data_IF_825962342105
#
_entry.id   IF_825962342105
#
_cell.length_a   1.000
_cell.length_b   1.000
_cell.length_c   1.000
_cell.angle_alpha   90.00
_cell.angle_beta   90.00
_cell.angle_gamma   90.00
#
_symmetry.space_group_name_H-M   'P 1'
#
loop_
_entity.id
_entity.type
_entity.pdbx_description
1 polymer ?
#
# COMPACT_ATOMS: atom_id res chain seq x y z
N UNK A 1 -9.25 -28.90 -22.97
CA UNK A 1 -8.63 -28.95 -21.59
C UNK A 1 -7.24 -27.72 -21.92
N UNK A 2 -7.28 -26.36 -20.99
CA UNK A 2 -6.23 -25.79 -21.19
C UNK A 2 -5.07 -26.65 -20.54
N UNK A 3 -3.49 -26.28 -21.18
CA UNK A 3 -2.31 -27.05 -21.04
C UNK A 3 -2.01 -25.72 -19.51
N UNK A 4 -1.85 -26.46 -18.27
CA UNK A 4 -1.43 -25.32 -16.99
C UNK A 4 0.04 -25.34 -17.13
N UNK A 5 0.75 -24.30 -17.13
CA UNK A 5 2.11 -24.27 -17.37
C UNK A 5 2.41 -25.31 -15.64
N UNK A 6 3.81 -26.16 -15.64
CA UNK A 6 3.82 -27.01 -14.26
C UNK A 6 4.55 -25.50 -13.20
N UNK A 7 5.15 -24.86 -14.13
CA UNK A 7 6.13 -23.78 -13.38
C UNK A 7 6.22 -22.30 -13.78
N UNK A 8 5.80 -21.44 -13.03
CA UNK A 8 6.28 -19.87 -14.00
C UNK A 8 7.12 -19.47 -13.26
N UNK A 9 8.05 -18.60 -13.82
CA UNK A 9 9.22 -17.92 -13.26
C UNK A 9 9.07 -16.62 -13.74
N UNK A 10 9.21 -15.49 -12.91
CA UNK A 10 8.89 -15.58 -11.03
C UNK A 10 7.51 -16.21 -11.07
N UNK A 11 7.68 -17.21 -10.01
CA UNK A 11 6.35 -17.51 -9.66
C UNK A 11 5.53 -16.37 -8.62
N UNK A 12 6.21 -15.64 -8.19
CA UNK A 12 4.90 -14.12 -7.44
C UNK A 12 6.02 -13.03 -8.64
N UNK A 13 5.03 -12.13 -8.85
CA UNK A 13 5.24 -10.86 -9.27
C UNK A 13 4.74 -9.74 -8.26
N UNK A 14 5.86 -8.34 -8.34
CA UNK A 14 5.49 -7.66 -7.90
C UNK A 14 4.15 -6.52 -8.29
N UNK A 15 3.05 -5.77 -8.16
CA UNK A 15 2.06 -4.74 -8.26
C UNK A 15 1.75 -3.75 -7.54
N UNK A 16 1.64 -2.66 -8.43
CA UNK A 16 0.94 -1.48 -7.33
C UNK A 16 -0.63 -1.92 -6.73
N UNK A 17 -1.14 -1.96 -5.24
CA UNK A 17 -2.11 -2.20 -5.34
C UNK A 17 -2.58 -1.27 -4.04
N UNK A 18 -3.87 -0.75 -3.72
CA UNK A 18 -4.01 -0.11 -2.79
C UNK A 18 -4.24 -1.14 -1.44
N UNK A 19 -3.24 -0.31 -0.36
CA UNK A 19 -3.05 -0.95 1.37
C UNK A 19 -2.79 0.04 1.88
N UNK A 20 -2.64 -0.51 3.51
CA UNK A 20 -2.84 0.26 4.33
C UNK A 20 -4.12 0.43 5.14
N UNK A 21 -4.48 1.79 5.81
CA UNK A 21 -5.80 1.74 6.66
C UNK A 21 -5.84 3.27 6.43
N UNK A 22 -7.30 3.53 6.75
CA UNK A 22 -8.24 4.58 6.50
C UNK A 22 -8.22 5.41 7.69
N UNK A 23 -7.92 6.63 8.25
CA UNK A 23 -8.23 7.58 9.16
C UNK A 23 -9.50 6.72 9.68
N UNK A 24 -10.59 6.53 9.83
CA UNK A 24 -11.69 5.78 10.20
C UNK A 24 -12.17 4.84 9.67
N UNK A 25 -12.28 3.86 10.85
CA UNK A 25 -13.05 2.10 10.75
C UNK A 25 -14.67 2.15 9.54
N UNK A 26 -15.08 2.77 9.76
CA UNK A 26 -15.98 3.38 8.51
C UNK A 26 -16.21 3.34 7.04
N UNK A 27 -14.06 3.72 6.56
CA UNK A 27 -14.01 4.09 5.99
C UNK A 27 -13.13 2.41 4.85
N UNK A 28 -13.34 2.65 3.64
CA UNK A 28 -12.47 1.61 3.03
C UNK A 28 -11.68 1.96 2.20
N UNK A 29 -10.45 1.82 2.01
CA UNK A 29 -9.07 1.69 1.11
C UNK A 29 -9.49 1.31 -0.02
N UNK A 30 -10.02 2.05 -1.29
CA UNK A 30 -10.44 1.19 -2.59
C UNK A 30 -9.88 2.19 -3.96
N UNK A 31 -9.45 1.67 -4.71
CA UNK A 31 -9.04 1.92 -5.90
C UNK A 31 -9.82 2.86 -6.52
N UNK A 32 -9.77 4.10 -7.38
CA UNK A 32 -10.13 5.32 -7.43
C UNK A 32 -9.41 5.09 -9.51
N UNK A 33 -8.31 5.02 -9.45
CA UNK A 33 -7.68 4.88 -11.02
C UNK A 33 -6.74 2.84 -10.64
N UNK A 34 -6.66 2.49 -11.90
CA UNK A 34 -6.27 1.68 -11.73
C UNK A 34 -6.19 1.13 -13.73
N UNK A 35 -4.74 0.65 -13.83
CA UNK A 35 -4.23 0.20 -15.31
C UNK A 35 -4.17 -1.56 -15.17
N UNK A 36 -4.10 -2.20 -16.30
CA UNK A 36 -3.38 -3.57 -16.59
C UNK A 36 -1.65 -2.73 -16.91
N UNK A 37 -1.15 -3.77 -16.37
CA UNK A 37 0.32 -3.89 -16.61
C UNK A 37 0.53 -4.95 -17.01
N UNK A 38 1.43 -5.29 -18.15
CA UNK A 38 1.70 -7.40 -18.77
C UNK A 38 2.93 -7.09 -18.69
N UNK A 39 3.19 -8.50 -17.78
CA UNK A 39 4.53 -8.65 -17.54
C UNK A 39 4.97 -10.27 -18.27
N UNK A 40 5.82 -10.44 -18.50
CA UNK A 40 6.82 -11.52 -19.56
C UNK A 40 7.22 -13.00 -18.18
N UNK A 41 6.41 -13.69 -18.30
CA UNK A 41 6.60 -14.65 -17.49
C UNK A 41 6.95 -16.05 -18.51
N UNK A 42 7.86 -16.87 -17.62
CA UNK A 42 8.60 -17.95 -18.66
C UNK A 42 7.46 -19.07 -17.84
N UNK A 43 6.95 -19.70 -18.79
CA UNK A 43 5.73 -20.93 -18.35
C UNK A 43 6.64 -22.34 -19.08
N UNK A 44 7.38 -22.85 -17.82
CA UNK A 44 7.77 -24.22 -18.10
C UNK A 44 7.02 -25.24 -18.23
N UNK A 45 7.08 -25.56 -19.23
CA UNK A 45 6.14 -26.83 -19.34
C UNK A 45 7.91 -27.92 -20.55
N UNK A 46 7.01 -29.23 -20.94
CA UNK A 46 7.60 -30.27 -21.08
C UNK A 46 6.72 -30.34 -21.98
N UNK A 47 7.60 -30.91 -23.67
CA UNK A 47 9.25 -30.71 -23.48
C UNK A 47 9.68 -29.66 -23.88
N UNK A 48 8.97 -28.27 -24.01
CA UNK A 48 9.71 -27.06 -24.48
C UNK A 48 8.73 -25.62 -22.87
N UNK A 49 10.07 -24.94 -22.78
CA UNK A 49 9.30 -24.00 -22.24
C UNK A 49 9.16 -22.64 -23.14
N UNK A 50 8.64 -21.76 -23.07
CA UNK A 50 8.35 -20.66 -23.42
C UNK A 50 8.01 -19.59 -22.61
N UNK A 51 8.14 -18.45 -23.16
CA UNK A 51 7.81 -16.97 -22.82
C UNK A 51 6.39 -16.17 -23.13
N UNK A 52 5.43 -15.77 -21.97
CA UNK A 52 4.41 -15.91 -22.12
C UNK A 52 3.76 -14.41 -21.75
N UNK A 53 3.30 -13.68 -22.06
CA UNK A 53 2.53 -12.41 -21.56
C UNK A 53 1.45 -12.63 -20.62
N UNK A 54 1.78 -11.92 -19.28
CA UNK A 54 0.29 -12.04 -18.35
C UNK A 54 0.06 -10.50 -18.21
N UNK A 55 -1.19 -10.30 -18.09
CA UNK A 55 -2.05 -8.88 -17.35
C UNK A 55 -2.20 -9.25 -15.74
N UNK A 56 -1.96 -8.18 -15.28
CA UNK A 56 -1.89 -8.24 -14.15
C UNK A 56 -2.80 -6.55 -14.05
N UNK A 57 -3.76 -6.15 -13.11
CA UNK A 57 -3.95 -4.98 -12.76
C UNK A 57 -3.19 -4.31 -11.69
N UNK A 58 -3.13 -2.88 -12.05
CA UNK A 58 -1.76 -2.25 -10.59
C UNK A 58 -2.98 -0.81 -10.74
N UNK A 59 -3.14 -0.33 -9.11
CA UNK A 59 -3.68 0.62 -9.02
C UNK A 59 -2.70 1.73 -9.08
N UNK A 60 -3.41 2.70 -9.52
CA UNK A 60 -2.47 4.53 -9.64
C UNK A 60 -3.02 5.17 -8.89
N UNK A 61 -3.88 5.05 -8.51
CA UNK A 61 -5.25 6.06 -7.34
C UNK A 61 -6.13 5.15 -6.43
N UNK A 62 -5.85 5.51 -5.19
CA UNK A 62 -6.90 5.10 -4.06
C UNK A 62 -7.26 6.16 -3.14
N UNK A 63 -8.36 6.23 -2.70
CA UNK A 63 -8.75 6.90 -1.95
C UNK A 63 -9.68 5.92 -0.74
N UNK A 64 -9.95 6.65 0.89
CA UNK A 64 -11.05 6.25 1.42
C UNK A 64 -12.46 6.52 0.88
N UNK A 65 -13.36 5.63 1.08
CA UNK A 65 -14.34 5.50 1.12
C UNK A 65 -15.41 5.18 2.08
N UNK A 66 -16.56 5.46 2.13
CA UNK A 66 -17.72 4.73 3.22
C UNK A 66 -17.91 3.52 3.17
N UNK A 67 -17.77 2.62 3.73
CA UNK A 67 -18.42 1.04 3.44
C UNK A 67 -19.72 0.97 3.26
N UNK A 68 -19.78 0.26 1.68
CA UNK A 68 -21.03 -0.08 1.39
C UNK A 68 -21.43 -0.88 2.87
N UNK A 69 -22.89 -0.40 3.69
CA UNK A 69 -23.29 -1.42 4.51
C UNK A 69 -24.34 -2.38 3.69
N UNK A 70 -23.59 -3.82 3.08
CA UNK A 70 -24.58 -4.40 2.92
C UNK A 70 -26.28 -4.89 3.61
N UNK A 71 -26.58 -4.10 3.51
CA UNK A 71 -28.37 -4.33 4.39
C UNK A 71 -28.02 -5.65 5.02
N UNK A 72 -28.24 -5.82 6.36
CA UNK A 72 -28.13 -7.38 7.34
C UNK A 72 -29.87 -6.84 6.79
N UNK A 73 -30.53 -7.57 6.14
CA UNK A 73 -32.19 -8.31 6.04
C UNK A 73 -31.79 -9.15 6.80
N UNK A 74 -31.02 -8.97 8.08
CA UNK A 74 -31.78 -10.38 8.83
C UNK A 74 -33.42 -10.36 9.23
N UNK A 75 -34.33 -11.24 8.86
CA UNK A 75 -35.50 -11.29 9.39
C UNK A 75 -35.24 -11.42 10.67
N UNK A 76 -36.12 -10.39 11.73
CA UNK A 76 -35.91 -10.79 12.90
C UNK A 76 -36.09 -12.20 13.38
N UNK A 77 -35.29 -12.72 14.39
CA UNK A 77 -35.24 -14.16 15.06
C UNK A 77 -34.89 -13.41 16.70
N UNK A 78 -36.22 -13.15 16.80
CA UNK A 78 -36.26 -13.04 18.23
C UNK A 78 -35.18 -13.70 19.49
N UNK A 79 -34.50 -12.99 20.10
CA UNK A 79 -33.81 -12.76 21.11
C UNK A 79 -33.95 -14.44 22.22
N UNK A 80 -33.61 -15.35 21.59
CA UNK A 80 -33.67 -16.61 22.68
C UNK A 80 -32.40 -16.81 23.41
N UNK A 81 -32.56 -16.25 24.86
CA UNK A 81 -31.23 -16.33 25.64
C UNK A 81 -31.00 -17.67 25.85
N UNK A 82 -29.35 -18.35 24.62
CA UNK A 82 -28.77 -19.43 24.97
C UNK A 82 -28.59 -20.17 26.66
N UNK A 83 -29.63 -20.34 27.26
CA UNK A 83 -28.75 -20.86 28.73
C UNK A 83 -27.38 -22.12 28.57
N UNK A 84 -25.93 -22.02 28.52
CA UNK A 84 -25.31 -22.85 29.05
C UNK A 84 -25.67 -23.76 29.40
N UNK A 85 -25.92 -25.19 28.97
CA UNK A 85 -25.83 -25.83 30.10
C UNK A 85 -24.50 -25.96 30.63
N UNK A 86 -24.68 -26.14 32.57
CA UNK A 86 -23.30 -26.45 33.01
C UNK A 86 -22.84 -28.07 32.77
N UNK A 87 -21.89 -28.09 32.41
CA UNK A 87 -21.21 -29.59 32.44
C UNK A 87 -21.13 -30.22 33.86
N UNK A 88 -21.62 -31.40 33.72
CA UNK A 88 -21.39 -32.51 34.78
C UNK A 88 -20.01 -32.17 35.27
N UNK A 89 -19.85 -31.93 36.52
CA UNK A 89 -18.84 -32.52 37.19
C UNK A 89 -18.61 -33.97 37.10
N UNK A 90 -17.48 -34.34 36.69
CA UNK A 90 -16.68 -35.85 37.08
C UNK A 90 -15.87 -35.87 37.80
N UNK A 91 -16.11 -36.50 39.04
CA UNK A 91 -14.67 -36.25 40.01
C UNK A 91 -13.57 -37.02 39.26
N UNK A 92 -13.04 -36.31 39.45
CA UNK A 92 -11.45 -36.75 39.12
C UNK A 92 -10.38 -36.49 38.02
N UNK A 93 -10.71 -35.19 37.77
CA UNK A 93 -9.48 -34.82 37.01
C UNK A 93 -9.01 -33.15 37.70
N UNK A 94 -7.59 -33.53 37.90
CA UNK A 94 -6.61 -32.76 38.91
C UNK A 94 -6.61 -31.49 37.92
N UNK A 95 -6.94 -30.50 38.40
CA UNK A 95 -6.59 -29.35 37.52
C UNK A 95 -4.84 -29.25 37.39
N UNK A 96 -4.66 -29.61 36.39
CA UNK A 96 -3.12 -28.58 35.76
C UNK A 96 -2.65 -27.06 36.06
N UNK A 97 -2.40 -26.64 36.36
CA UNK A 97 -1.97 -24.99 37.04
C UNK A 97 -2.11 -24.61 35.46
N UNK A 98 -2.99 -23.60 35.03
CA UNK A 98 -2.89 -22.27 34.41
C UNK A 98 -2.03 -22.69 33.08
N UNK A 99 -2.31 -22.62 31.72
CA UNK A 99 -2.17 -22.30 30.79
C UNK A 99 -2.67 -20.75 30.41
N UNK A 100 -1.84 -19.56 30.69
CA UNK A 100 -2.01 -18.40 30.41
C UNK A 100 -2.97 -18.12 28.62
N UNK A 101 -3.53 -17.39 29.37
CA UNK A 101 -4.63 -16.79 28.21
C UNK A 101 -3.65 -15.79 27.27
N UNK A 102 -3.81 -15.89 25.65
CA UNK A 102 -3.38 -15.60 24.45
C UNK A 102 -3.07 -13.97 25.23
N UNK A 103 -3.70 -12.93 26.05
CA UNK A 103 -3.89 -11.92 26.46
C UNK A 103 -2.19 -11.02 26.67
N UNK A 104 -2.17 -12.57 27.74
CA UNK A 104 -0.71 -11.94 28.58
C UNK A 104 0.66 -12.40 27.66
N UNK A 105 1.06 -12.06 26.44
CA UNK A 105 2.32 -12.27 26.10
C UNK A 105 2.54 -10.52 25.72
N UNK A 106 3.07 -10.20 26.83
CA UNK A 106 4.40 -8.77 26.80
C UNK A 106 4.98 -8.95 25.49
N UNK A 107 5.17 -9.11 24.42
CA UNK A 107 6.04 -8.51 22.97
C UNK A 107 6.92 -7.73 23.89
N UNK A 108 8.31 -7.99 24.49
CA UNK A 108 9.32 -6.64 24.82
C UNK A 108 8.97 -5.35 23.74
N UNK A 109 8.74 -4.18 23.92
CA UNK A 109 8.60 -3.04 23.25
C UNK A 109 9.87 -3.28 22.79
N UNK A 110 10.70 -2.41 21.31
CA UNK A 110 11.79 -2.49 21.54
C UNK A 110 11.69 -0.66 22.25
N UNK A 111 12.84 -0.24 23.03
CA UNK A 111 12.83 0.78 23.44
C UNK A 111 12.76 1.88 21.92
N UNK A 112 12.54 2.72 22.40
CA UNK A 112 13.03 4.34 20.91
C UNK A 112 14.11 4.46 21.37
N UNK A 113 14.93 4.74 20.30
CA UNK A 113 16.66 4.62 20.66
C UNK A 113 16.60 6.36 20.98
N UNK A 114 17.68 7.10 20.93
CA UNK A 114 17.53 8.44 21.31
C UNK A 114 16.88 8.98 19.87
N UNK A 115 16.39 9.75 20.07
CA UNK A 115 15.81 10.99 18.96
C UNK A 115 17.36 12.00 18.57
N UNK A 116 17.95 11.54 17.30
CA UNK A 116 19.06 12.18 16.81
C UNK A 116 18.30 13.53 16.10
N UNK A 117 18.20 14.38 16.81
CA UNK A 117 18.29 16.23 16.50
C UNK A 117 18.68 16.13 15.76
N UNK A 118 18.43 16.19 14.21
CA UNK A 118 18.80 16.10 13.31
C UNK A 118 19.21 18.35 13.17
N UNK A 119 20.08 18.39 13.61
CA UNK A 119 20.51 19.46 13.73
C UNK A 119 20.20 20.63 12.48
N UNK A 120 19.03 21.31 11.99
CA UNK A 120 19.53 22.17 10.78
C UNK A 120 20.94 22.88 10.90
N UNK A 121 21.60 22.18 9.83
CA UNK A 121 23.33 22.59 9.05
C UNK A 121 22.85 23.82 7.88
N UNK A 122 22.65 25.38 8.65
CA UNK A 122 22.58 25.82 8.09
C UNK A 122 23.54 26.21 6.95
N UNK A 123 23.24 25.75 5.72
CA UNK A 123 24.31 25.91 4.36
C UNK A 123 23.68 27.27 4.26
N UNK A 124 24.80 27.87 4.42
CA UNK A 124 25.11 29.56 4.12
C UNK A 124 24.88 29.52 2.23
N UNK A 125 23.66 29.49 1.79
CA UNK A 125 23.40 29.92 0.22
C UNK A 125 23.92 31.69 0.74
N UNK A 126 25.46 32.12 0.29
CA UNK A 126 25.64 33.05 -0.34
C UNK A 126 24.79 33.46 -2.24
N UNK A 127 23.76 34.08 -1.80
CA UNK A 127 23.57 34.60 -2.94
C UNK A 127 23.92 35.78 -3.59
N UNK A 128 24.71 35.34 -5.16
CA UNK A 128 25.68 36.00 -6.00
C UNK A 128 24.31 37.15 -6.06
N UNK A 129 24.99 38.76 -6.05
CA UNK A 129 24.25 39.74 -6.31
C UNK A 129 24.00 39.71 -7.86
N UNK A 130 22.59 40.42 -8.45
CA UNK A 130 22.36 40.70 -9.23
C UNK A 130 23.59 41.30 -10.14
N UNK A 131 24.01 41.22 -11.33
CA UNK A 131 25.46 41.25 -12.11
C UNK A 131 24.53 42.49 -12.49
N UNK A 132 24.33 43.73 -13.21
CA UNK A 132 23.87 44.60 -13.81
C UNK A 132 23.73 44.67 -15.38
N UNK A 133 23.10 43.90 -16.74
CA UNK A 133 22.68 44.06 -17.32
C UNK A 133 23.35 45.80 -17.79
N UNK A 134 24.10 45.47 -18.56
CA UNK A 134 24.78 46.94 -19.21
C UNK A 134 23.93 46.77 -20.47
N UNK A 135 23.29 48.29 -20.84
CA UNK A 135 22.85 48.12 -22.25
C UNK A 135 23.89 48.43 -23.09
N UNK A 136 23.67 47.41 -24.29
CA UNK A 136 24.18 48.63 -25.49
C UNK A 136 23.45 48.66 -26.59
N UNK A 137 23.10 49.47 -26.86
CA UNK A 137 21.97 49.95 -27.95
C UNK A 137 23.16 50.51 -28.70
N UNK A 138 24.09 49.92 -29.72
CA UNK A 138 24.23 50.52 -31.20
C UNK A 138 24.06 49.83 -32.10
N UNK A 139 23.56 50.16 -32.92
CA UNK A 139 23.08 49.85 -34.65
C UNK A 139 22.54 51.13 -35.47
N UNK A 140 23.83 51.62 -35.82
CA UNK A 140 23.51 53.06 -36.65
C UNK A 140 22.76 53.20 -37.47
N UNK A 141 21.72 54.12 -37.81
CA UNK A 141 21.69 55.02 -39.04
C UNK A 141 21.86 54.23 -40.42
N UNK A 142 20.22 54.25 -40.85
CA UNK A 142 20.11 54.15 -42.16
C UNK A 142 20.28 56.05 -42.99
N UNK A 143 20.90 56.15 -43.58
CA UNK A 143 20.75 56.90 -44.61
C UNK A 143 20.20 57.30 -45.29
N UNK A 144 19.26 57.75 -46.02
CA UNK A 144 18.40 57.82 -47.23
C UNK A 144 18.79 59.24 -47.57
N UNK A 145 19.26 59.98 -48.15
CA UNK A 145 19.58 60.78 -49.55
C UNK A 145 18.53 60.42 -50.36
N UNK A 146 17.99 61.54 -51.15
CA UNK A 146 16.81 61.71 -52.16
C UNK A 146 17.18 61.48 -53.54
N UNK A 147 15.94 61.65 -54.24
CA UNK A 147 16.03 62.42 -55.83
C UNK A 147 14.19 61.98 -55.72
#
# INVERSE_FOLDING_TARGET
>A
MGTVAKQLVPSCVTVQRCGGCCPDDGLECVPTGQHQVRMQILMIRYPSSQLGEMSLEEHSQCECRPKKKESAVKPDRAATPHHRPQPRSVPGWDSSPGAPSPADITHPTPAPGPSAHAAPSAASALTPGPAAAAADAAASSVAKGGA
#
